data_IF_492644203275
#
_entry.id   IF_492644203275
#
_cell.length_a   1.000
_cell.length_b   1.000
_cell.length_c   1.000
_cell.angle_alpha   90.00
_cell.angle_beta   90.00
_cell.angle_gamma   90.00
#
_symmetry.space_group_name_H-M   'P 1'
#
loop_
_entity.id
_entity.type
_entity.pdbx_description
1 polymer ?
#
# COMPACT_ATOMS: atom_id res chain seq x y z
N UNK A 1 26.44 -12.92 -7.37
CA UNK A 1 27.45 -11.78 -7.38
C UNK A 1 26.63 -10.58 -6.66
N UNK A 2 25.54 -11.27 -5.51
CA UNK A 2 23.88 -10.46 -5.09
C UNK A 2 24.11 -9.53 -4.18
N UNK A 3 24.96 -9.47 -2.76
CA UNK A 3 24.86 -9.35 -1.79
C UNK A 3 25.59 -7.70 -1.83
N UNK A 4 26.00 -7.27 -2.06
CA UNK A 4 26.63 -5.84 -2.01
C UNK A 4 26.05 -5.03 -2.78
N UNK A 5 24.98 -5.11 -3.91
CA UNK A 5 24.16 -4.02 -4.61
C UNK A 5 23.04 -3.90 -3.64
N UNK A 6 22.50 -5.12 -3.05
CA UNK A 6 21.05 -4.87 -2.31
C UNK A 6 21.44 -4.09 -1.08
N UNK A 7 22.96 -4.11 -0.48
CA UNK A 7 23.33 -3.11 0.62
C UNK A 7 23.59 -1.45 -0.26
N UNK A 8 23.91 -1.53 -1.37
CA UNK A 8 24.21 -0.16 -1.69
C UNK A 8 22.51 0.41 -2.58
N UNK A 9 21.98 -0.36 -3.47
CA UNK A 9 20.61 0.61 -3.17
C UNK A 9 20.05 0.52 -1.56
N UNK A 10 19.99 -0.21 -0.59
CA UNK A 10 18.88 0.39 0.82
C UNK A 10 19.55 1.32 0.86
N UNK A 11 21.56 1.45 1.05
CA UNK A 11 21.62 2.93 1.76
C UNK A 11 21.48 4.14 0.40
N UNK A 12 21.29 3.96 -0.68
CA UNK A 12 21.08 5.21 -1.54
C UNK A 12 19.70 5.62 -1.17
N UNK A 13 18.54 4.43 -0.99
CA UNK A 13 17.47 4.38 -0.55
C UNK A 13 17.16 5.38 1.08
N UNK A 14 17.93 4.88 1.75
CA UNK A 14 18.01 5.66 2.63
C UNK A 14 18.53 6.51 2.98
N UNK A 15 19.71 7.50 2.51
CA UNK A 15 20.25 8.28 2.46
C UNK A 15 19.06 9.54 1.60
N UNK A 16 18.62 9.37 0.75
CA UNK A 16 17.34 9.93 -0.53
C UNK A 16 16.45 10.33 0.98
N UNK A 17 15.83 9.46 1.65
CA UNK A 17 14.72 9.34 2.65
C UNK A 17 15.29 10.54 3.57
N UNK A 18 16.27 10.56 4.01
CA UNK A 18 16.76 11.52 5.10
C UNK A 18 16.66 13.08 4.79
N UNK A 19 17.57 12.92 3.55
CA UNK A 19 17.51 14.59 2.18
C UNK A 19 15.86 14.78 2.37
N UNK A 20 15.03 14.02 2.07
CA UNK A 20 13.81 14.30 2.35
C UNK A 20 13.23 14.80 3.20
N UNK A 21 13.13 14.17 4.05
CA UNK A 21 12.08 14.11 5.50
C UNK A 21 13.34 15.48 6.39
N UNK A 22 14.33 15.75 5.91
CA UNK A 22 15.26 16.88 6.16
C UNK A 22 14.70 18.22 5.69
N UNK A 23 14.22 18.00 3.98
CA UNK A 23 13.15 19.20 3.66
C UNK A 23 12.46 19.02 3.89
N UNK A 24 11.22 18.33 4.39
CA UNK A 24 10.22 18.44 4.98
C UNK A 24 10.17 18.79 6.44
N UNK A 25 11.16 18.66 6.98
CA UNK A 25 11.28 18.90 8.24
C UNK A 25 11.31 20.61 8.56
N UNK A 26 12.63 21.08 7.57
CA UNK A 26 13.14 22.25 7.55
C UNK A 26 11.90 23.06 6.78
N UNK A 27 10.80 22.17 6.04
CA UNK A 27 9.83 23.47 5.62
C UNK A 27 8.69 23.29 6.10
N UNK A 28 8.55 22.41 7.27
CA UNK A 28 7.39 22.32 8.25
C UNK A 28 6.81 24.05 8.86
N UNK A 29 7.78 25.16 9.09
CA UNK A 29 7.30 26.79 9.05
C UNK A 29 6.61 26.89 7.74
N UNK A 30 6.45 26.38 6.85
CA UNK A 30 5.62 27.16 5.85
C UNK A 30 4.73 26.03 5.19
N UNK A 31 4.07 25.48 6.16
CA UNK A 31 2.70 24.45 6.02
C UNK A 31 1.84 25.26 7.53
N UNK A 32 0.82 26.20 6.86
CA UNK A 32 0.11 26.38 8.09
C UNK A 32 -0.87 25.72 8.49
N UNK A 33 -1.00 24.37 7.72
CA UNK A 33 -2.17 23.30 8.10
C UNK A 33 -1.24 22.08 7.57
N UNK A 34 -1.51 20.85 8.60
CA UNK A 34 -1.39 19.98 8.02
C UNK A 34 -2.13 19.28 6.72
N UNK A 35 -1.87 18.52 5.72
CA UNK A 35 -2.33 19.10 4.20
C UNK A 35 -3.29 17.68 4.55
N UNK A 36 -4.55 18.54 4.16
CA UNK A 36 -5.25 17.43 4.26
C UNK A 36 -5.78 15.87 3.50
N UNK A 37 -6.66 15.05 3.92
CA UNK A 37 -6.70 13.94 2.79
C UNK A 37 -7.13 14.43 1.93
N UNK A 38 -7.86 15.25 1.34
CA UNK A 38 -8.45 15.23 0.34
C UNK A 38 -7.38 16.09 -0.51
N UNK A 39 -6.54 17.11 -0.07
CA UNK A 39 -5.14 17.88 -0.71
C UNK A 39 -4.35 16.37 -1.50
N UNK A 40 -4.08 15.19 -0.92
CA UNK A 40 -3.65 13.97 -0.69
C UNK A 40 -3.86 13.27 -1.79
N UNK A 41 -5.23 13.25 -1.45
CA UNK A 41 -5.89 12.01 -2.71
C UNK A 41 -6.14 13.16 -4.03
N UNK A 42 -6.20 14.43 -4.31
CA UNK A 42 -6.14 15.43 -6.03
C UNK A 42 -4.73 15.23 -6.22
N UNK A 43 -3.86 15.44 -4.80
CA UNK A 43 -2.44 14.74 -5.84
C UNK A 43 -2.14 13.69 -6.76
N UNK A 44 -2.60 12.98 -5.69
CA UNK A 44 -2.53 11.50 -6.48
C UNK A 44 -3.46 11.28 -7.51
N UNK A 45 -4.00 12.04 -7.78
CA UNK A 45 -5.09 11.75 -9.29
C UNK A 45 -4.62 12.73 -10.27
N UNK A 46 -3.90 13.80 -10.17
CA UNK A 46 -3.08 14.23 -10.75
C UNK A 46 -1.74 13.54 -11.02
N UNK A 47 -1.10 13.16 -10.68
CA UNK A 47 -0.16 11.98 -10.37
C UNK A 47 -0.26 10.37 -11.73
N UNK A 48 -1.63 10.05 -11.40
CA UNK A 48 -2.20 9.13 -11.60
C UNK A 48 -2.03 9.49 -13.22
N UNK A 49 -2.75 10.52 -13.55
CA UNK A 49 -3.57 11.03 -14.50
C UNK A 49 -2.45 11.02 -15.78
N UNK A 50 -1.07 12.31 -14.91
CA UNK A 50 -0.27 12.59 -16.24
C UNK A 50 0.93 10.73 -16.44
N UNK A 51 0.92 9.81 -15.64
CA UNK A 51 1.75 8.83 -15.47
C UNK A 51 0.88 7.71 -15.97
N UNK A 52 -0.67 7.55 -15.90
CA UNK A 52 -0.99 5.97 -16.68
C UNK A 52 -2.39 7.20 -16.98
N UNK A 53 -2.61 8.08 -17.60
CA UNK A 53 -3.58 8.86 -18.38
C UNK A 53 -4.98 8.59 -17.74
N UNK A 54 -4.52 7.88 -16.32
CA UNK A 54 -6.05 8.14 -15.28
C UNK A 54 -6.17 6.52 -15.44
N UNK A 55 -5.21 5.91 -15.95
CA UNK A 55 -5.19 4.21 -15.19
C UNK A 55 -5.01 3.77 -14.57
N UNK A 56 -5.86 3.66 -13.14
CA UNK A 56 -5.54 3.21 -12.02
C UNK A 56 -4.83 1.92 -11.78
N UNK A 57 -5.56 0.85 -12.25
CA UNK A 57 -5.02 -0.54 -12.51
C UNK A 57 -3.46 -0.14 -13.13
N UNK A 58 -3.07 -0.19 -14.10
CA UNK A 58 -1.76 0.82 -14.76
C UNK A 58 -0.61 1.04 -13.44
N UNK A 59 -1.69 2.03 -12.90
CA UNK A 59 -0.51 2.61 -11.65
C UNK A 59 -0.24 1.99 -10.57
N UNK A 60 -1.30 1.21 -10.20
CA UNK A 60 -1.07 0.04 -9.16
C UNK A 60 -0.11 -0.82 -9.49
N UNK A 61 -0.30 -1.55 -10.82
CA UNK A 61 0.86 -2.30 -11.32
C UNK A 61 2.43 -1.75 -11.58
N UNK A 62 2.30 -0.62 -11.61
CA UNK A 62 3.50 -0.14 -11.28
C UNK A 62 4.32 0.26 -10.41
N UNK A 63 4.09 1.06 -9.14
CA UNK A 63 4.07 1.33 -8.24
C UNK A 63 3.68 -0.25 -7.08
N UNK A 64 3.36 -1.13 -7.88
CA UNK A 64 2.87 -2.55 -6.51
C UNK A 64 1.90 -2.45 -5.63
N UNK A 65 1.34 -1.76 -5.33
CA UNK A 65 -0.10 -1.32 -4.49
C UNK A 65 -1.39 -1.90 -5.18
N UNK A 66 -2.11 -2.48 -4.30
CA UNK A 66 -3.15 -2.92 -4.63
C UNK A 66 -4.16 -2.02 -5.20
N UNK A 67 -4.90 -2.34 -6.36
CA UNK A 67 -5.76 -1.09 -6.82
C UNK A 67 -7.02 -1.07 -5.78
N UNK A 68 -7.16 -1.40 -5.12
CA UNK A 68 -8.53 -1.38 -4.43
C UNK A 68 -8.06 -0.04 -3.42
N UNK A 69 -6.32 -0.58 -2.74
CA UNK A 69 -6.25 0.60 -1.48
C UNK A 69 -5.99 1.55 -2.57
N UNK A 70 -5.22 2.24 -3.88
CA UNK A 70 -4.83 3.11 -4.65
C UNK A 70 -6.25 3.64 -4.53
N UNK A 71 -7.11 3.39 -5.03
CA UNK A 71 -8.84 3.68 -5.38
C UNK A 71 -9.36 4.49 -4.02
N UNK A 72 -9.02 3.90 -2.70
CA UNK A 72 -9.55 4.76 -1.39
C UNK A 72 -8.96 5.94 -1.27
N UNK A 73 -7.33 5.84 -1.31
CA UNK A 73 -6.71 7.30 -1.41
C UNK A 73 -7.15 7.87 -2.33
N UNK A 74 -7.09 7.76 -3.35
CA UNK A 74 -7.35 8.45 -4.79
C UNK A 74 -9.36 9.56 -4.58
N UNK A 75 -10.03 8.82 -3.83
CA UNK A 75 -11.06 8.75 -3.36
C UNK A 75 -11.34 9.85 -2.20
N UNK A 76 -10.00 10.10 -1.11
CA UNK A 76 -10.03 10.61 -0.44
C UNK A 76 -10.81 9.64 1.11
N UNK A 77 -11.10 8.56 0.89
CA UNK A 77 -11.70 7.77 1.67
C UNK A 77 -10.50 6.92 2.63
N UNK A 78 -9.57 6.76 2.20
CA UNK A 78 -7.89 6.64 3.45
C UNK A 78 -6.99 7.46 3.23
N UNK A 79 -5.94 7.81 4.21
CA UNK A 79 -4.54 7.84 3.40
C UNK A 79 -3.87 7.13 3.75
N UNK A 80 -2.47 7.32 2.88
CA UNK A 80 -1.40 6.72 2.35
C UNK A 80 -0.86 7.09 3.44
N UNK A 81 0.16 5.54 4.14
CA UNK A 81 1.08 6.03 4.87
C UNK A 81 2.40 6.84 4.16
N UNK A 82 3.13 7.47 5.18
CA UNK A 82 4.21 8.04 4.66
C UNK A 82 5.44 7.39 3.78
N UNK A 83 5.47 6.06 4.19
CA UNK A 83 6.77 5.28 3.72
C UNK A 83 6.52 5.29 2.53
N UNK A 84 4.91 4.84 2.20
CA UNK A 84 4.23 4.76 0.47
C UNK A 84 4.60 5.91 -0.10
N UNK A 85 4.18 7.09 0.23
CA UNK A 85 4.10 8.31 -0.38
C UNK A 85 5.67 8.76 -0.62
N UNK A 86 6.69 8.45 -0.20
CA UNK A 86 7.91 8.41 -0.51
C UNK A 86 8.35 7.53 -1.66
N UNK A 87 8.18 6.09 -1.18
CA UNK A 87 8.33 5.34 -2.35
C UNK A 87 7.65 5.75 -3.65
N UNK A 88 6.49 6.34 -3.86
CA UNK A 88 5.75 6.82 -4.76
C UNK A 88 6.73 8.39 -5.55
N UNK A 89 7.42 8.84 -4.96
CA UNK A 89 8.09 10.14 -4.75
C UNK A 89 9.11 9.62 -5.88
N UNK A 90 10.16 8.79 -5.14
CA UNK A 90 11.25 8.86 -5.57
C UNK A 90 11.39 7.64 -6.86
N UNK A 91 10.04 6.61 -7.17
CA UNK A 91 9.64 6.19 -8.31
C UNK A 91 9.75 6.80 -9.55
N UNK A 92 8.88 8.35 -9.05
CA UNK A 92 8.41 9.48 -10.18
C UNK A 92 9.61 10.06 -10.25
N UNK A 93 10.57 10.60 -9.23
CA UNK A 93 11.50 11.73 -9.43
C UNK A 93 10.52 12.95 -9.18
N UNK A 94 9.72 12.75 -8.01
CA UNK A 94 8.90 13.82 -7.47
C UNK A 94 9.19 14.36 -5.77
N UNK A 95 9.15 16.10 -5.49
CA UNK A 95 9.37 16.08 -4.81
C UNK A 95 8.27 15.78 -3.86
N UNK A 96 8.40 15.68 -2.66
CA UNK A 96 7.23 15.45 -1.77
C UNK A 96 6.58 16.27 -1.57
N UNK A 97 7.03 17.97 -1.12
CA UNK A 97 6.65 18.40 -0.86
C UNK A 97 5.65 18.97 -2.07
N UNK A 98 5.82 18.89 -2.89
CA UNK A 98 4.89 19.32 -3.98
C UNK A 98 3.84 18.04 -4.44
N UNK A 99 3.83 16.72 -3.35
CA UNK A 99 2.79 15.65 -3.30
C UNK A 99 2.00 16.33 -1.86
N UNK A 100 2.16 17.07 -1.78
CA UNK A 100 1.77 17.35 -0.16
C UNK A 100 0.63 18.88 -0.67
N UNK A 101 1.59 19.48 -2.17
CA UNK A 101 0.64 20.82 -2.33
C UNK A 101 0.17 20.98 -3.99
N UNK A 102 -1.19 20.45 -4.33
CA UNK A 102 -1.65 20.04 -5.41
C UNK A 102 -1.25 21.06 -6.02
N UNK A 103 -1.66 22.52 -5.99
CA UNK A 103 -1.32 23.44 -7.01
C UNK A 103 0.04 23.41 -7.32
N UNK A 104 1.22 23.28 -6.71
CA UNK A 104 2.60 23.07 -7.59
C UNK A 104 2.62 22.37 -8.09
N UNK A 105 2.36 20.69 -7.83
CA UNK A 105 2.27 19.61 -8.65
C UNK A 105 1.71 20.05 -9.87
N UNK A 106 0.49 20.48 -9.94
CA UNK A 106 -0.22 20.62 -11.47
C UNK A 106 0.61 21.24 -12.30
N UNK A 107 1.81 21.89 -12.45
CA UNK A 107 2.36 23.12 -12.99
C UNK A 107 3.68 22.21 -13.31
N UNK A 108 3.63 21.04 -12.61
CA UNK A 108 4.78 20.37 -13.26
C UNK A 108 4.46 18.98 -14.26
N UNK A 109 5.81 18.58 -14.89
CA UNK A 109 5.75 17.74 -16.03
C UNK A 109 5.97 16.61 -15.75
N UNK A 110 5.10 15.26 -15.70
CA UNK A 110 5.82 14.37 -15.27
C UNK A 110 6.65 13.08 -16.56
N UNK A 111 7.51 13.09 -16.79
CA UNK A 111 8.52 12.85 -17.87
C UNK A 111 8.88 11.78 -18.14
N UNK A 112 9.49 11.09 -17.19
CA UNK A 112 9.64 9.79 -16.55
C UNK A 112 9.77 9.05 -15.70
N UNK A 113 9.52 8.16 -15.78
CA UNK A 113 9.34 7.01 -14.67
C UNK A 113 10.91 6.42 -14.61
N UNK A 114 11.75 6.76 -13.69
CA UNK A 114 12.83 6.46 -13.12
C UNK A 114 13.01 5.29 -12.50
N UNK A 115 12.74 4.17 -13.44
CA UNK A 115 13.12 2.79 -13.08
C UNK A 115 14.15 2.51 -12.08
N UNK A 116 14.04 3.55 -10.66
CA UNK A 116 15.41 3.04 -9.60
C UNK A 116 14.32 1.97 -8.94
N UNK A 117 14.77 0.84 -9.14
CA UNK A 117 14.16 -0.55 -9.08
C UNK A 117 14.10 -0.81 -7.37
N UNK A 118 13.27 0.02 -6.79
CA UNK A 118 12.53 -0.87 -5.55
C UNK A 118 12.46 -2.14 -5.81
N UNK A 119 13.07 -3.44 -5.75
CA UNK A 119 12.53 -4.50 -5.46
C UNK A 119 11.64 -4.65 -4.85
N UNK A 120 10.33 -4.78 -5.17
CA UNK A 120 9.64 -4.97 -3.71
C UNK A 120 10.18 -6.28 -3.09
N UNK A 121 10.01 -5.85 -1.62
CA UNK A 121 9.47 -6.66 -0.25
C UNK A 121 8.42 -6.87 -1.38
N UNK A 122 8.24 -8.47 -1.42
CA UNK A 122 6.72 -9.19 -1.65
C UNK A 122 6.10 -8.46 -0.31
N UNK A 123 4.66 -7.74 -0.78
CA UNK A 123 4.38 -7.67 0.40
C UNK A 123 3.69 -9.19 0.41
N UNK A 124 4.16 -9.42 1.65
CA UNK A 124 3.98 -11.04 2.18
C UNK A 124 2.54 -11.01 2.44
N UNK A 125 1.38 -11.35 1.63
CA UNK A 125 0.26 -11.47 1.36
C UNK A 125 -0.06 -12.50 2.50
N UNK A 126 -0.73 -11.99 4.04
CA UNK A 126 -0.35 -13.71 4.55
C UNK A 126 -1.17 -14.46 3.55
N UNK A 127 -0.63 -15.27 3.47
CA UNK A 127 -1.31 -16.34 2.21
C UNK A 127 -2.77 -16.89 3.12
N UNK A 128 -3.78 -16.63 2.22
CA UNK A 128 -4.96 -16.84 2.85
C UNK A 128 -4.75 -17.99 3.42
N UNK A 129 -5.02 -17.86 4.44
CA UNK A 129 -5.49 -19.25 5.96
C UNK A 129 -6.04 -20.47 5.15
N UNK A 130 -5.16 -21.34 5.21
CA UNK A 130 -5.06 -22.73 4.50
C UNK A 130 -5.94 -23.07 5.28
N UNK A 131 -7.30 -23.35 4.31
CA UNK A 131 -8.78 -23.93 5.31
C UNK A 131 -8.39 -25.45 5.21
N UNK A 132 -7.99 -25.96 6.05
CA UNK A 132 -7.75 -26.83 7.14
C UNK A 132 -8.95 -28.35 6.70
N UNK A 133 -9.03 -28.64 5.45
CA UNK A 133 -10.51 -29.70 4.92
C UNK A 133 -10.68 -30.68 5.58
N UNK A 134 -8.93 -31.18 6.30
CA UNK A 134 -9.06 -32.77 6.89
C UNK A 134 -9.32 -32.45 8.42
N UNK A 135 -9.39 -31.18 9.09
CA UNK A 135 -9.81 -31.07 10.12
C UNK A 135 -10.67 -30.62 10.55
N UNK A 136 -11.54 -29.64 9.56
CA UNK A 136 -13.22 -30.01 9.58
C UNK A 136 -13.93 -31.08 9.27
N UNK A 137 -13.34 -31.58 8.60
CA UNK A 137 -14.22 -33.17 8.44
C UNK A 137 -14.00 -33.94 9.56
N UNK A 138 -12.61 -34.20 9.85
CA UNK A 138 -12.87 -34.88 11.29
C UNK A 138 -13.28 -34.49 12.15
N UNK A 139 -13.74 -33.32 12.78
CA UNK A 139 -14.57 -32.82 13.55
C UNK A 139 -15.93 -32.88 13.53
N UNK A 140 -16.26 -32.81 12.07
CA UNK A 140 -17.48 -32.87 11.71
C UNK A 140 -17.86 -34.58 12.13
N UNK A 141 -16.83 -35.65 11.69
CA UNK A 141 -17.25 -36.71 11.73
C UNK A 141 -17.54 -37.72 13.83
N UNK A 142 -16.54 -36.52 14.51
CA UNK A 142 -16.48 -36.57 15.39
C UNK A 142 -17.93 -35.95 16.00
N UNK A 143 -18.81 -35.23 15.73
CA UNK A 143 -19.70 -34.71 16.21
C UNK A 143 -21.17 -35.71 15.80
N UNK A 144 -20.71 -35.94 14.20
CA UNK A 144 -21.74 -36.84 13.63
C UNK A 144 -22.00 -38.55 14.68
N UNK A 145 -20.65 -39.11 15.09
CA UNK A 145 -20.45 -39.99 15.90
C UNK A 145 -20.90 -39.99 17.10
N UNK A 146 -21.53 -38.48 18.07
CA UNK A 146 -21.50 -38.26 19.37
C UNK A 146 -23.04 -38.26 19.39
N UNK A 147 -23.24 -39.05 20.52
CA UNK A 147 -24.97 -39.10 20.53
C UNK A 147 -25.55 -38.33 21.54
N UNK A 148 -25.24 -37.33 20.85
CA UNK A 148 -25.84 -36.23 21.76
C UNK A 148 -27.38 -36.15 21.39
N UNK A 149 -28.34 -36.20 22.57
CA UNK A 149 -29.76 -35.85 22.24
C UNK A 149 -30.35 -34.72 23.02
N UNK A 150 -30.97 -33.36 22.23
CA UNK A 150 -31.27 -33.68 20.56
C UNK A 150 -29.90 -33.06 19.72
N UNK A 151 -29.68 -33.86 18.25
CA UNK A 151 -28.35 -33.14 17.62
C UNK A 151 -28.37 -31.91 17.80
N UNK A 152 -26.86 -31.55 18.07
CA UNK A 152 -26.47 -29.83 17.80
C UNK A 152 -26.98 -29.50 15.99
N UNK A 153 -27.74 -28.32 16.10
CA UNK A 153 -27.83 -27.47 15.21
C UNK A 153 -26.63 -26.69 14.35
N UNK A 154 -26.67 -26.52 12.84
CA UNK A 154 -25.88 -26.35 12.31
C UNK A 154 -25.07 -24.81 13.02
N UNK A 155 -25.34 -23.85 13.60
CA UNK A 155 -25.27 -22.82 14.21
C UNK A 155 -23.91 -23.36 15.16
N UNK A 156 -24.45 -24.58 16.13
CA UNK A 156 -23.76 -24.40 17.19
C UNK A 156 -22.67 -25.69 16.66
N UNK A 157 -22.65 -26.04 15.63
CA UNK A 157 -21.77 -27.25 14.54
C UNK A 157 -20.40 -25.60 14.43
N UNK A 158 -21.07 -24.79 13.48
CA UNK A 158 -20.25 -23.39 13.00
C UNK A 158 -19.29 -22.97 14.20
N UNK A 159 -20.24 -22.82 15.17
CA UNK A 159 -19.63 -21.94 16.67
C UNK A 159 -18.38 -22.66 16.92
N UNK A 160 -18.48 -24.11 16.67
CA UNK A 160 -17.43 -25.06 17.77
C UNK A 160 -16.29 -25.26 16.56
N UNK A 161 -16.29 -25.31 15.09
CA UNK A 161 -15.73 -25.40 14.16
C UNK A 161 -14.77 -24.08 14.14
N UNK A 162 -15.44 -22.50 14.16
CA UNK A 162 -14.53 -21.38 14.61
C UNK A 162 -15.07 -20.17 13.07
#
# INVERSE_FOLDING_TARGET
MDCLTLSQEKLQWQTWIVEVIGELISSTLSFNSPPAKEEIAKSLSLVINAVTNGNIAEFARLMGIPKNTLWMWQTGKALPVLDILLKICYCLEISLLDLLKPEQLATKSFTKISHKTIRRSPTLRASPKLFEANQVQDALLAILGSDNEPPLTMKEVATCLG
#
